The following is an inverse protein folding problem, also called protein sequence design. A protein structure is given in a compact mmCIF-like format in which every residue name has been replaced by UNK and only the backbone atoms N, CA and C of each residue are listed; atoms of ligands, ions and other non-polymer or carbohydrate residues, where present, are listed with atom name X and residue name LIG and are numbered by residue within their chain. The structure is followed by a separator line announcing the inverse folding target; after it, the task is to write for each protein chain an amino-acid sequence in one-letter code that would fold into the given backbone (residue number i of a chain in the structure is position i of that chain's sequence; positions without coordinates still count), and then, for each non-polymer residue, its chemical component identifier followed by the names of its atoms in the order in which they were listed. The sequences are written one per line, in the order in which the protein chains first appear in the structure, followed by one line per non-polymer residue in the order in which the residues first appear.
data_IF_626000729038
#
_entry.id   IF_626000729038
#
_cell.length_a   1.000
_cell.length_b   1.000
_cell.length_c   1.000
_cell.angle_alpha   90.00
_cell.angle_beta   90.00
_cell.angle_gamma   90.00
#
_symmetry.space_group_name_H-M   'P 1'
#
loop_
_entity.id
_entity.type
_entity.pdbx_description
1 polymer ?
#
# COMPACT_ATOMS: atom_id res chain seq x y z
N UNK A 1 -25.31 3.47 42.54
CA UNK A 1 -24.27 4.33 42.18
C UNK A 1 -22.51 2.68 41.35
N UNK A 2 -23.15 1.59 41.71
CA UNK A 2 -22.25 0.68 41.15
C UNK A 2 -22.18 0.70 39.27
N UNK A 3 -23.27 0.77 38.83
CA UNK A 3 -23.51 0.50 37.44
C UNK A 3 -23.09 2.01 36.36
N UNK A 4 -23.20 2.70 37.42
CA UNK A 4 -22.74 4.06 36.27
C UNK A 4 -20.87 3.79 35.93
N UNK A 5 -20.32 3.39 37.60
CA UNK A 5 -18.80 3.14 37.64
C UNK A 5 -18.70 1.91 36.49
N UNK A 6 -19.45 0.73 36.30
CA UNK A 6 -19.40 -0.27 35.11
C UNK A 6 -19.15 0.25 33.48
N UNK A 7 -20.27 1.15 33.78
CA UNK A 7 -20.35 1.47 31.93
C UNK A 7 -19.33 2.61 31.84
N UNK A 8 -18.49 3.53 32.97
CA UNK A 8 -17.83 4.33 32.34
C UNK A 8 -16.34 3.07 32.41
N UNK A 9 -16.29 2.00 33.12
CA UNK A 9 -14.98 1.41 32.64
C UNK A 9 -14.95 0.89 31.03
N UNK A 10 -16.19 0.38 31.04
CA UNK A 10 -16.10 -0.48 29.52
C UNK A 10 -16.19 0.79 28.01
N UNK A 11 -16.75 2.43 28.75
CA UNK A 11 -16.37 3.63 27.31
C UNK A 11 -15.24 3.81 28.08
N UNK A 12 -14.40 3.65 28.82
CA UNK A 12 -12.63 3.83 29.13
C UNK A 12 -12.16 2.83 28.12
N UNK A 13 -12.62 1.72 28.27
CA UNK A 13 -11.42 0.53 27.66
C UNK A 13 -11.74 0.02 26.16
N UNK A 14 -13.24 1.28 25.74
CA UNK A 14 -13.53 1.02 24.46
C UNK A 14 -12.45 2.04 23.53
N UNK A 15 -12.22 3.12 24.15
CA UNK A 15 -11.81 4.46 24.04
C UNK A 15 -10.11 3.83 23.55
N UNK A 16 -9.80 3.39 24.50
CA UNK A 16 -8.00 2.89 24.54
C UNK A 16 -7.94 1.58 23.43
N UNK A 17 -8.47 0.91 22.98
CA UNK A 17 -8.84 0.10 22.12
C UNK A 17 -8.70 0.55 20.64
N UNK A 18 -9.34 1.91 20.52
CA UNK A 18 -9.79 2.63 19.10
C UNK A 18 -8.12 3.23 18.73
N UNK A 19 -6.84 3.20 19.22
CA UNK A 19 -5.38 3.69 18.94
C UNK A 19 -5.06 2.67 17.27
N UNK A 20 -5.61 2.38 16.35
CA UNK A 20 -5.30 1.75 15.26
C UNK A 20 -4.63 2.78 14.53
N UNK A 21 -4.45 3.56 14.37
CA UNK A 21 -3.89 4.58 13.58
C UNK A 21 -2.12 4.81 14.07
N UNK A 22 -1.17 4.13 13.31
CA UNK A 22 0.09 4.64 13.91
C UNK A 22 0.62 5.42 11.95
N UNK A 23 1.46 6.46 12.75
CA UNK A 23 2.29 7.05 11.61
C UNK A 23 3.54 6.22 11.13
N UNK A 24 2.87 5.77 9.76
CA UNK A 24 3.51 4.74 9.13
C UNK A 24 4.82 5.29 8.71
N UNK A 25 5.66 4.71 8.39
CA UNK A 25 7.49 5.21 7.72
C UNK A 25 6.54 5.67 6.13
N UNK A 26 6.68 6.81 6.15
CA UNK A 26 5.83 7.34 4.60
C UNK A 26 7.66 7.02 3.71
N UNK A 27 7.09 6.53 2.43
CA UNK A 27 8.48 6.37 1.35
C UNK A 27 9.07 8.09 0.75
N UNK A 28 10.04 8.23 0.61
CA UNK A 28 10.13 9.47 -0.10
C UNK A 28 9.65 9.71 -1.34
N UNK A 29 9.32 10.26 -2.04
CA UNK A 29 8.94 10.68 -3.62
C UNK A 29 10.25 10.27 -4.11
N UNK A 30 9.32 9.91 -5.88
CA UNK A 30 10.57 9.71 -6.58
C UNK A 30 10.80 10.54 -7.07
N UNK A 31 12.58 10.85 -7.53
CA UNK A 31 13.24 11.65 -7.96
C UNK A 31 12.57 11.76 -9.59
N UNK A 32 12.86 13.21 -10.13
CA UNK A 32 12.88 13.67 -11.69
C UNK A 32 13.19 12.42 -12.61
N UNK A 33 12.85 11.77 -13.57
CA UNK A 33 13.26 10.56 -14.00
C UNK A 33 13.57 9.15 -13.39
N UNK A 34 13.75 8.80 -12.14
CA UNK A 34 13.87 8.14 -11.71
C UNK A 34 13.46 6.60 -12.45
N UNK A 35 13.78 5.64 -12.37
CA UNK A 35 13.42 4.17 -12.78
C UNK A 35 13.16 3.22 -12.07
N UNK A 36 11.90 2.59 -12.11
CA UNK A 36 10.85 1.91 -11.82
C UNK A 36 11.65 0.48 -11.84
N UNK A 37 11.75 -0.61 -11.11
CA UNK A 37 12.11 -2.05 -10.99
C UNK A 37 11.11 -2.55 -10.76
N UNK A 38 9.95 -3.33 -11.61
CA UNK A 38 8.72 -4.24 -10.95
C UNK A 38 9.49 -5.68 -11.16
N UNK A 39 9.96 -6.16 -9.60
CA UNK A 39 10.48 -7.19 -9.81
C UNK A 39 9.33 -8.03 -9.34
N UNK A 40 9.25 -9.80 -9.57
CA UNK A 40 8.29 -10.62 -9.06
C UNK A 40 8.07 -11.89 -9.88
N UNK A 41 7.02 -12.00 -10.09
CA UNK A 41 6.91 -13.77 -10.77
C UNK A 41 6.28 -13.80 -11.88
N UNK A 42 5.81 -14.86 -12.51
CA UNK A 42 4.57 -15.06 -13.78
C UNK A 42 3.60 -14.09 -13.89
N UNK A 43 2.96 -13.16 -12.92
CA UNK A 43 1.96 -12.00 -12.81
C UNK A 43 2.78 -10.68 -13.08
N UNK A 44 3.73 -10.68 -12.90
CA UNK A 44 4.71 -9.51 -12.90
C UNK A 44 5.10 -9.60 -14.58
N UNK A 45 5.95 -10.37 -14.97
CA UNK A 45 6.24 -10.96 -16.01
C UNK A 45 4.75 -10.99 -17.44
N UNK A 46 3.67 -10.96 -16.32
CA UNK A 46 2.58 -10.58 -17.75
C UNK A 46 2.07 -12.11 -18.30
N UNK A 47 2.28 -13.37 -17.80
CA UNK A 47 1.71 -15.04 -18.11
C UNK A 47 0.14 -14.49 -18.51
N UNK A 48 -0.08 -15.11 -19.44
CA UNK A 48 -1.63 -15.08 -19.83
C UNK A 48 -2.06 -13.44 -20.69
N UNK A 49 -1.28 -12.52 -20.95
CA UNK A 49 -1.76 -10.88 -21.77
C UNK A 49 -0.30 -11.10 -22.71
N UNK A 50 -0.50 -9.68 -23.67
CA UNK A 50 1.04 -9.80 -24.25
C UNK A 50 1.74 -8.39 -23.74
N UNK A 51 2.79 -8.62 -24.10
CA UNK A 51 3.84 -7.94 -22.99
C UNK A 51 3.35 -6.21 -22.82
N UNK A 52 3.00 -5.51 -23.85
CA UNK A 52 2.28 -4.05 -23.84
C UNK A 52 1.40 -4.05 -23.00
N UNK A 53 0.21 -5.31 -22.69
CA UNK A 53 -0.64 -5.21 -21.44
C UNK A 53 -0.49 -5.83 -20.24
N UNK A 54 0.97 -6.32 -20.08
CA UNK A 54 1.86 -6.27 -18.43
C UNK A 54 1.32 -5.40 -18.11
N UNK A 55 1.19 -5.52 -16.64
CA UNK A 55 0.82 -4.33 -15.49
C UNK A 55 1.99 -3.37 -15.48
N UNK A 56 3.53 -3.57 -15.68
CA UNK A 56 4.38 -2.76 -15.46
C UNK A 56 4.53 -2.13 -16.62
N UNK A 57 4.28 -2.56 -18.29
CA UNK A 57 3.85 -1.87 -19.25
C UNK A 57 2.56 -0.39 -19.13
N UNK A 58 1.66 -1.13 -18.31
CA UNK A 58 0.49 -0.05 -18.23
C UNK A 58 0.76 0.53 -17.13
N UNK A 59 1.60 0.32 -15.74
CA UNK A 59 2.29 1.23 -15.25
C UNK A 59 2.67 2.40 -15.41
N UNK A 60 4.04 2.28 -16.27
CA UNK A 60 4.70 3.02 -16.93
C UNK A 60 4.36 4.23 -17.79
N UNK A 61 3.04 3.91 -18.37
CA UNK A 61 2.20 5.32 -19.17
C UNK A 61 1.68 5.40 -18.21
N UNK A 62 1.21 5.25 -17.07
CA UNK A 62 -0.38 5.80 -15.74
C UNK A 62 0.75 6.53 -14.92
N UNK A 63 2.56 6.70 -14.49
CA UNK A 63 3.16 6.87 -13.77
C UNK A 63 3.95 7.68 -14.75
N UNK A 64 3.96 7.96 -15.89
CA UNK A 64 4.98 8.61 -16.79
C UNK A 64 6.25 8.71 -15.90
N UNK A 65 6.84 7.35 -15.66
CA UNK A 65 8.54 6.74 -15.14
C UNK A 65 8.75 5.85 -16.08
N UNK A 66 10.15 5.56 -16.22
CA UNK A 66 10.20 4.15 -16.86
C UNK A 66 10.32 3.41 -15.80
N UNK A 67 9.65 1.97 -16.09
CA UNK A 67 9.45 0.72 -15.73
C UNK A 67 10.27 -0.42 -16.47
N UNK A 68 11.09 -0.92 -15.64
CA UNK A 68 11.69 -2.11 -15.91
C UNK A 68 11.35 -3.35 -15.35
N UNK A 69 10.26 -4.05 -16.31
CA UNK A 69 9.66 -5.56 -15.99
C UNK A 69 10.90 -6.72 -15.86
N UNK A 70 10.75 -6.98 -14.74
CA UNK A 70 11.67 -7.97 -13.95
C UNK A 70 11.31 -9.49 -13.31
N UNK A 71 9.84 -9.31 -13.84
CA UNK A 71 9.32 -10.43 -13.58
C UNK A 71 9.60 -11.58 -14.65
#
# INVERSE_FOLDING_TARGET
MIHHLIKLFFIVVFICTLNACSDSAKLQPLKAGATILAFGDSLTYGTGTSKNKAYPAILETLVNFKVINAG
#
